data_IF_464520509967
#
_entry.id   IF_464520509967
#
_cell.length_a   1.000
_cell.length_b   1.000
_cell.length_c   1.000
_cell.angle_alpha   90.00
_cell.angle_beta   90.00
_cell.angle_gamma   90.00
#
_symmetry.space_group_name_H-M   'P 1'
#
loop_
_entity.id
_entity.type
_entity.pdbx_description
1 polymer ?
#
# COMPACT_ATOMS: atom_id res chain seq x y z
N UNK A 1 2.98 -27.30 -36.03
CA UNK A 1 1.77 -26.51 -34.52
C UNK A 1 2.94 -26.32 -33.53
N UNK A 2 3.83 -25.35 -33.29
CA UNK A 2 4.70 -24.99 -32.40
C UNK A 2 3.58 -25.26 -31.05
N UNK A 3 4.15 -25.93 -30.09
CA UNK A 3 3.64 -26.04 -28.87
C UNK A 3 3.26 -24.63 -28.22
N UNK A 4 2.61 -24.08 -27.99
CA UNK A 4 1.71 -22.59 -27.18
C UNK A 4 2.34 -23.17 -25.84
N UNK A 5 3.81 -22.72 -25.13
CA UNK A 5 4.02 -23.16 -23.86
C UNK A 5 2.99 -22.61 -23.07
N UNK A 6 2.46 -23.49 -22.15
CA UNK A 6 1.52 -23.10 -20.70
C UNK A 6 2.83 -22.46 -19.80
N UNK A 7 3.69 -21.81 -19.62
CA UNK A 7 3.73 -20.70 -19.51
C UNK A 7 3.00 -19.42 -19.63
N UNK A 8 1.17 -19.62 -19.05
CA UNK A 8 0.98 -18.38 -18.45
C UNK A 8 2.01 -17.61 -18.02
N UNK A 9 2.26 -16.42 -18.58
CA UNK A 9 2.78 -15.13 -18.16
C UNK A 9 2.35 -15.19 -16.75
N UNK A 10 3.01 -15.65 -15.89
CA UNK A 10 2.51 -15.02 -14.36
C UNK A 10 2.82 -13.65 -13.90
N UNK A 11 2.07 -13.00 -13.84
CA UNK A 11 2.16 -11.39 -13.40
C UNK A 11 3.38 -10.73 -13.06
N UNK A 12 3.64 -10.20 -13.71
CA UNK A 12 5.70 -9.32 -13.31
C UNK A 12 5.13 -8.66 -11.57
N UNK A 13 6.44 -9.09 -11.00
CA UNK A 13 6.15 -8.26 -9.93
C UNK A 13 5.54 -7.16 -9.59
N UNK A 14 5.71 -6.34 -10.68
CA UNK A 14 5.36 -4.82 -10.86
C UNK A 14 3.64 -4.78 -11.17
N UNK A 15 3.55 -6.05 -12.01
CA UNK A 15 1.96 -6.08 -12.26
C UNK A 15 1.00 -6.43 -10.80
N UNK A 16 1.71 -6.93 -10.28
CA UNK A 16 1.13 -7.75 -8.98
C UNK A 16 0.78 -6.00 -8.05
N UNK A 17 1.96 -5.86 -7.78
CA UNK A 17 1.70 -4.48 -6.89
C UNK A 17 0.83 -3.09 -7.44
N UNK A 18 1.31 -3.48 -8.98
CA UNK A 18 -0.40 -2.16 -9.41
C UNK A 18 -1.50 -3.06 -9.15
N UNK A 19 -1.91 -3.89 -9.51
CA UNK A 19 -2.85 -4.71 -8.80
C UNK A 19 -3.17 -4.66 -7.80
N UNK A 20 -2.50 -4.86 -6.63
CA UNK A 20 -2.44 -4.76 -5.41
C UNK A 20 -3.11 -3.03 -5.45
N UNK A 21 -2.31 -2.06 -5.87
CA UNK A 21 -2.25 -0.86 -5.47
C UNK A 21 -4.08 -0.27 -6.19
N UNK A 22 -4.63 -1.13 -6.57
CA UNK A 22 -5.57 -1.09 -7.22
C UNK A 22 -6.63 -1.52 -6.77
N UNK A 23 -6.56 -2.28 -5.92
CA UNK A 23 -7.41 -3.21 -4.90
C UNK A 23 -7.48 -2.23 -3.73
N UNK A 24 -6.28 -1.34 -3.28
CA UNK A 24 -5.90 -0.56 -2.28
C UNK A 24 -7.11 0.90 -2.38
N UNK A 25 -6.96 1.17 -3.80
CA UNK A 25 -7.62 2.31 -4.01
C UNK A 25 -9.02 1.84 -4.19
N UNK A 26 -9.75 1.07 -4.59
CA UNK A 26 -10.56 0.67 -4.82
C UNK A 26 -12.04 0.44 -3.23
N UNK A 27 -11.19 0.26 -2.15
CA UNK A 27 -11.51 0.29 -1.20
C UNK A 27 -11.72 1.67 -0.54
N UNK A 28 -10.61 2.63 -1.33
CA UNK A 28 -10.75 4.00 -0.80
C UNK A 28 -12.43 4.77 -1.02
N UNK A 29 -12.10 4.51 -2.58
CA UNK A 29 -13.43 4.54 -3.29
C UNK A 29 -15.00 3.96 -2.58
N UNK A 30 -14.83 3.01 -2.10
CA UNK A 30 -15.82 2.63 -2.03
C UNK A 30 -15.98 3.18 -0.56
N UNK A 31 -15.63 3.39 0.53
CA UNK A 31 -15.47 4.20 1.55
C UNK A 31 -16.14 5.83 1.56
N UNK A 32 -15.10 6.33 0.74
CA UNK A 32 -15.72 7.30 0.13
C UNK A 32 -17.27 7.24 -0.83
N UNK A 33 -17.90 6.34 -1.23
CA UNK A 33 -19.39 6.44 -1.50
C UNK A 33 -19.59 6.14 -0.13
N UNK A 34 -19.96 4.68 0.45
CA UNK A 34 -20.37 4.89 1.73
C UNK A 34 -20.62 6.52 2.97
N UNK A 35 -19.23 7.38 2.98
CA UNK A 35 -19.21 8.25 3.61
C UNK A 35 -20.39 9.20 3.14
N UNK A 36 -20.32 9.34 1.86
CA UNK A 36 -21.54 10.48 0.89
C UNK A 36 -22.87 9.96 0.56
N UNK A 37 -22.94 8.98 1.10
CA UNK A 37 -24.38 8.57 0.88
C UNK A 37 -25.15 8.65 2.46
N UNK A 38 -24.07 7.89 3.45
CA UNK A 38 -24.44 8.36 4.87
C UNK A 38 -24.17 10.23 5.05
N UNK A 39 -23.86 10.95 4.33
CA UNK A 39 -23.87 12.39 4.27
C UNK A 39 -25.14 12.70 4.39
N UNK A 40 -25.87 11.78 3.25
CA UNK A 40 -27.28 13.05 2.40
C UNK A 40 -28.39 11.91 2.87
N UNK A 41 -28.07 10.58 3.44
CA UNK A 41 -29.38 10.17 4.02
C UNK A 41 -28.94 9.60 5.71
N UNK A 42 -28.84 10.52 6.30
CA UNK A 42 -27.76 9.96 7.94
C UNK A 42 -28.78 9.55 8.78
N UNK A 43 -30.13 9.37 8.69
CA UNK A 43 -31.05 8.38 9.25
C UNK A 43 -31.08 6.83 8.44
N UNK A 44 -30.25 6.81 7.39
CA UNK A 44 -30.59 5.76 6.76
C UNK A 44 -29.70 4.19 7.34
N UNK A 45 -29.76 3.02 6.85
CA UNK A 45 -29.59 1.78 7.46
C UNK A 45 -28.05 1.67 7.42
N UNK A 46 -27.48 1.92 6.68
CA UNK A 46 -26.32 1.93 6.07
C UNK A 46 -25.40 2.84 7.22
N UNK A 47 -25.85 4.30 7.54
CA UNK A 47 -25.75 5.21 8.27
C UNK A 47 -25.89 4.99 10.04
N UNK A 48 -26.65 4.07 9.80
CA UNK A 48 -27.06 3.17 11.36
C UNK A 48 -25.99 2.49 11.96
N UNK A 49 -25.49 1.58 10.15
CA UNK A 49 -24.46 0.47 10.79
C UNK A 49 -22.83 1.13 11.10
N UNK A 50 -22.75 2.68 11.00
CA UNK A 50 -21.68 3.13 10.96
C UNK A 50 -21.43 3.95 12.60
N UNK A 51 -20.77 2.98 13.83
CA UNK A 51 -21.09 3.95 15.05
C UNK A 51 -20.10 4.62 15.09
N UNK A 52 -18.60 4.99 14.82
CA UNK A 52 -17.83 5.75 14.49
C UNK A 52 -17.47 5.93 13.65
N UNK A 53 -17.91 7.03 12.84
CA UNK A 53 -17.66 7.84 11.78
C UNK A 53 -16.30 8.68 11.32
N UNK A 54 -15.68 8.93 12.46
CA UNK A 54 -14.17 9.30 12.41
C UNK A 54 -13.29 8.54 11.96
N UNK A 55 -13.63 6.87 12.59
CA UNK A 55 -12.59 6.35 12.34
C UNK A 55 -12.53 5.71 10.63
N UNK A 56 -14.20 5.71 10.54
CA UNK A 56 -14.19 5.23 8.60
C UNK A 56 -13.32 6.15 7.95
N UNK A 57 -13.52 7.82 8.39
CA UNK A 57 -12.90 8.33 7.69
C UNK A 57 -11.41 8.71 8.17
N UNK A 58 -11.02 8.29 8.78
CA UNK A 58 -9.24 8.01 8.70
C UNK A 58 -8.94 6.44 8.14
N UNK A 59 -9.48 5.51 7.99
CA UNK A 59 -9.76 4.43 7.29
C UNK A 59 -9.86 4.51 5.50
N UNK A 60 -10.60 5.78 5.26
CA UNK A 60 -10.27 6.04 3.63
C UNK A 60 -9.16 6.72 3.37
N UNK A 61 -9.07 7.71 4.53
CA UNK A 61 -7.44 8.30 4.23
C UNK A 61 -6.25 7.55 4.00
N UNK A 62 -6.29 7.07 4.88
CA UNK A 62 -5.25 6.42 5.19
C UNK A 62 -4.93 5.28 4.02
N UNK A 63 -6.55 4.13 3.27
CA UNK A 63 -6.60 3.39 2.23
C UNK A 63 -5.90 4.39 0.59
N UNK A 64 -6.33 5.51 0.68
CA UNK A 64 -5.93 6.58 0.15
C UNK A 64 -4.32 6.62 -0.34
N UNK A 65 -3.81 7.01 0.88
CA UNK A 65 -2.30 7.29 0.94
C UNK A 65 -1.47 5.66 0.53
N UNK A 66 -1.86 4.67 1.23
CA UNK A 66 -0.99 3.27 1.28
C UNK A 66 -1.40 3.22 -0.41
N UNK A 67 -2.43 3.44 -1.23
CA UNK A 67 -3.00 3.25 -2.65
C UNK A 67 -1.73 3.90 -3.19
N UNK A 68 -1.47 5.34 -2.82
CA UNK A 68 -0.83 6.39 -3.65
C UNK A 68 0.71 5.66 -3.55
N UNK A 69 0.88 5.54 -2.14
CA UNK A 69 2.34 4.84 -2.09
C UNK A 69 2.90 3.57 -2.73
N UNK A 70 2.18 2.72 -2.54
CA UNK A 70 1.88 1.24 -3.59
C UNK A 70 2.42 1.70 -4.88
N UNK A 71 1.49 2.95 -5.54
CA UNK A 71 1.60 3.13 -6.96
C UNK A 71 2.41 3.22 -6.71
N UNK A 72 3.12 4.39 -6.75
CA UNK A 72 4.72 5.19 -6.51
C UNK A 72 5.58 4.14 -6.61
N UNK A 73 5.93 3.44 -5.81
CA UNK A 73 6.81 2.76 -5.78
C UNK A 73 6.97 1.38 -6.71
N UNK A 74 5.70 1.15 -6.85
CA UNK A 74 5.29 0.08 -8.28
C UNK A 74 5.94 0.81 -9.23
N UNK A 75 6.00 1.69 -9.81
CA UNK A 75 6.57 2.59 -11.23
C UNK A 75 7.93 2.93 -11.08
N UNK A 76 8.07 3.58 -9.69
CA UNK A 76 9.47 3.57 -9.72
C UNK A 76 10.49 2.24 -9.57
N UNK A 77 9.64 1.24 -9.51
CA UNK A 77 10.29 -0.07 -9.60
C UNK A 77 10.48 -0.51 -11.13
N UNK A 78 9.32 -0.02 -11.66
CA UNK A 78 9.40 -0.23 -13.42
C UNK A 78 10.26 0.64 -14.03
N UNK A 79 10.22 2.16 -13.25
CA UNK A 79 11.09 2.66 -14.25
C UNK A 79 12.92 2.77 -13.69
N UNK A 80 13.41 2.54 -13.20
CA UNK A 80 14.50 1.62 -12.52
C UNK A 80 15.13 0.45 -12.89
N UNK A 81 14.35 -0.20 -12.88
CA UNK A 81 13.94 -1.77 -13.18
C UNK A 81 14.33 -3.00 -12.34
N UNK A 82 13.95 -1.90 -11.18
CA UNK A 82 14.48 -2.99 -9.67
C UNK A 82 13.53 -3.85 -9.68
N UNK A 83 14.12 -5.38 -9.15
CA UNK A 83 13.38 -6.17 -8.88
C UNK A 83 12.80 -6.38 -7.21
N UNK A 84 12.11 -5.10 -7.05
CA UNK A 84 11.78 -6.01 -5.43
C UNK A 84 11.91 -7.28 -5.13
N UNK A 85 12.11 -7.40 -3.84
CA UNK A 85 12.44 -8.91 -2.99
C UNK A 85 11.03 -9.00 -2.50
N UNK A 86 10.79 -10.40 -2.85
CA UNK A 86 9.65 -11.02 -1.92
C UNK A 86 8.97 -10.41 -0.71
N UNK A 87 9.71 -10.24 -0.10
CA UNK A 87 9.74 -9.78 1.49
C UNK A 87 8.93 -8.56 1.78
N UNK A 88 9.60 -8.28 0.94
CA UNK A 88 9.40 -6.81 0.60
C UNK A 88 7.95 -6.44 0.05
N UNK A 89 7.64 -6.90 -0.53
CA UNK A 89 6.16 -7.13 -1.04
C UNK A 89 5.27 -7.11 -0.43
N UNK A 90 5.57 -8.74 0.38
CA UNK A 90 4.45 -9.23 1.13
C UNK A 90 4.41 -8.33 2.84
N UNK A 91 5.70 -7.53 2.48
CA UNK A 91 5.12 -6.78 4.50
C UNK A 91 4.96 -5.11 3.70
N UNK A 92 4.72 -4.70 2.48
CA UNK A 92 3.81 -3.70 2.17
C UNK A 92 2.45 -4.33 1.86
N UNK A 93 2.51 -5.33 1.47
CA UNK A 93 0.92 -5.94 1.01
C UNK A 93 -0.18 -6.26 2.71
N UNK A 94 0.33 -6.64 3.07
CA UNK A 94 0.23 -7.16 4.61
C UNK A 94 0.16 -6.00 5.61
N UNK A 95 0.70 -4.73 5.52
CA UNK A 95 0.96 -3.89 6.39
C UNK A 95 -0.29 -2.45 5.77
N UNK A 96 -0.12 -1.75 4.49
CA UNK A 96 -1.22 -1.20 3.65
C UNK A 96 -2.20 -2.16 3.80
N UNK A 97 -2.72 -2.87 3.66
CA UNK A 97 -4.33 -3.65 3.88
C UNK A 97 -4.83 -3.92 5.23
N UNK A 98 -3.75 -3.35 6.19
CA UNK A 98 -4.45 -4.29 7.69
C UNK A 98 -4.90 -3.29 8.05
N UNK A 99 -3.63 -2.10 7.98
CA UNK A 99 -3.58 -0.54 8.72
C UNK A 99 -5.01 -0.32 8.68
N UNK A 100 -5.70 0.34 7.97
CA UNK A 100 -6.87 0.84 7.24
C UNK A 100 -7.98 0.04 7.30
N UNK A 101 -8.01 -1.28 7.44
CA UNK A 101 -8.91 -2.10 7.72
C UNK A 101 -8.98 -2.01 8.86
N UNK A 102 -8.08 -1.84 9.69
CA UNK A 102 -8.74 -1.98 11.35
C UNK A 102 -9.46 -0.93 12.16
N UNK A 103 -9.17 0.34 11.28
CA UNK A 103 -10.33 1.67 11.07
C UNK A 103 -11.09 1.04 11.11
N UNK A 104 -11.54 0.52 9.53
CA UNK A 104 -13.15 -0.10 9.28
C UNK A 104 -13.37 -0.34 9.76
N UNK A 105 -13.10 -1.88 10.46
CA UNK A 105 -13.39 -2.48 11.28
C UNK A 105 -14.03 -2.01 13.06
N UNK A 106 -13.69 -1.25 12.93
CA UNK A 106 -13.65 -0.47 13.94
C UNK A 106 -14.37 0.91 13.88
N UNK A 107 -14.80 1.24 13.15
CA UNK A 107 -15.77 1.99 12.25
C UNK A 107 -17.10 1.59 12.78
N UNK A 108 -17.18 0.37 12.49
CA UNK A 108 -18.75 -0.81 12.36
C UNK A 108 -19.48 -1.05 13.61
N UNK A 109 -17.80 -1.09 14.85
CA UNK A 109 -17.92 -1.59 16.09
C UNK A 109 -18.61 -0.25 17.57
N UNK A 110 -19.34 -0.38 17.89
CA UNK A 110 -19.20 0.26 18.95
C UNK A 110 -18.39 0.73 20.10
N UNK A 111 -18.12 1.79 20.21
CA UNK A 111 -17.63 2.37 21.56
C UNK A 111 -17.61 1.82 22.56
N UNK A 112 -16.56 0.67 23.07
CA UNK A 112 -17.13 0.59 24.71
C UNK A 112 -16.35 1.61 25.65
N UNK A 113 -17.48 2.18 26.31
CA UNK A 113 -16.81 2.98 27.41
C UNK A 113 -15.41 2.13 28.17
N UNK A 114 -14.40 2.86 28.63
CA UNK A 114 -13.70 2.16 29.04
C UNK A 114 -13.83 1.92 30.89
N UNK A 115 -14.92 2.97 31.44
CA UNK A 115 -15.12 2.86 33.12
C UNK A 115 -15.98 1.82 33.07
N UNK A 116 -16.36 0.94 31.99
CA UNK A 116 -17.55 -0.07 31.77
C UNK A 116 -16.40 -1.12 31.13
N UNK A 117 -15.61 -1.46 31.53
CA UNK A 117 -14.46 -2.79 31.98
C UNK A 117 -13.99 -2.96 32.78
N UNK A 118 -13.61 -4.47 33.19
CA UNK A 118 -12.41 -4.33 34.22
C UNK A 118 -11.16 -3.69 34.08
N UNK A 119 -10.35 -3.72 34.60
CA UNK A 119 -9.22 -2.33 34.23
C UNK A 119 -8.12 -3.77 34.03
N UNK A 120 -8.00 -3.52 32.44
CA UNK A 120 -7.54 -4.37 31.56
C UNK A 120 -5.75 -3.47 31.00
N UNK A 121 -5.00 -4.07 31.77
CA UNK A 121 -3.96 -2.56 31.22
C UNK A 121 -3.40 -2.72 29.46
N UNK A 122 -3.73 -0.92 29.44
CA UNK A 122 -3.39 -0.67 27.96
C UNK A 122 -2.55 -1.16 27.09
N UNK A 123 -2.77 -2.56 26.43
CA UNK A 123 -1.51 -2.83 25.29
C UNK A 123 -2.07 -2.52 24.03
N UNK A 124 -0.95 -2.00 22.99
CA UNK A 124 -0.87 -2.09 22.04
C UNK A 124 -1.67 -3.25 20.99
N UNK A 125 -2.79 -3.53 20.17
CA UNK A 125 -2.92 -4.80 19.38
C UNK A 125 -1.96 -5.31 19.28
N UNK A 126 -1.15 -6.39 19.10
CA UNK A 126 -0.37 -7.36 18.28
C UNK A 126 -0.46 -7.34 16.82
N UNK A 127 -1.65 -7.07 16.67
CA UNK A 127 -1.56 -7.55 14.75
C UNK A 127 -1.41 -5.74 14.76
N UNK A 128 -2.33 -5.02 14.95
CA UNK A 128 -1.63 -3.52 14.77
C UNK A 128 -0.40 -3.22 15.00
N UNK A 129 0.48 -3.57 15.94
CA UNK A 129 2.00 -3.66 16.03
C UNK A 129 2.63 -4.53 14.62
N UNK A 130 2.39 -5.33 14.33
CA UNK A 130 2.98 -6.22 13.48
C UNK A 130 2.69 -5.22 12.19
N UNK A 131 1.25 -5.02 11.84
CA UNK A 131 0.93 -4.61 10.87
C UNK A 131 1.57 -2.93 10.46
N UNK A 132 1.99 -2.31 11.43
CA UNK A 132 2.72 -1.01 11.23
C UNK A 132 4.22 -1.43 11.18
N UNK A 133 4.44 -2.15 11.42
CA UNK A 133 6.49 -2.74 11.76
C UNK A 133 6.29 -2.88 10.27
N UNK A 134 5.63 -3.89 9.97
CA UNK A 134 5.68 -4.73 8.63
C UNK A 134 5.75 -3.07 7.24
N UNK A 135 4.77 -2.65 7.46
CA UNK A 135 4.48 -1.47 6.59
C UNK A 135 5.36 -0.62 6.27
N UNK A 136 6.49 -0.35 7.64
CA UNK A 136 7.07 0.82 7.82
C UNK A 136 8.25 0.12 7.20
N UNK A 137 9.20 -1.02 7.64
CA UNK A 137 10.37 -1.72 6.79
C UNK A 137 10.12 -1.71 5.28
N UNK A 138 8.95 -2.30 5.19
CA UNK A 138 8.16 -2.22 3.50
C UNK A 138 8.80 -1.22 2.94
N UNK A 139 8.20 -0.01 2.93
CA UNK A 139 8.30 1.19 2.74
C UNK A 139 9.89 1.85 2.67
N UNK A 140 10.56 1.78 4.04
CA UNK A 140 11.73 2.08 3.79
C UNK A 140 12.38 1.60 3.37
N UNK A 141 12.22 0.13 2.90
CA UNK A 141 12.92 -0.19 2.02
C UNK A 141 13.00 0.02 0.85
N UNK A 142 11.28 -0.09 0.38
CA UNK A 142 11.11 0.32 -1.46
C UNK A 142 12.03 2.00 -1.85
N UNK A 143 11.92 2.36 -0.58
CA UNK A 143 12.29 4.33 -0.85
C UNK A 143 13.89 4.09 -1.36
N UNK A 144 14.82 3.30 -0.43
CA UNK A 144 16.19 3.02 -0.58
C UNK A 144 16.30 2.65 -1.47
N UNK A 145 15.72 1.51 -2.01
CA UNK A 145 16.03 0.98 -3.18
C UNK A 145 16.01 1.87 -4.32
N UNK A 146 14.64 3.00 -4.16
CA UNK A 146 14.46 3.45 -5.16
C UNK A 146 15.32 4.81 -5.34
N UNK A 147 15.54 5.45 -3.88
CA UNK A 147 16.81 6.24 -4.46
C UNK A 147 17.95 5.75 -4.77
N UNK A 148 18.61 4.60 -4.02
CA UNK A 148 19.37 4.51 -4.47
C UNK A 148 20.24 3.77 -6.28
N UNK A 149 19.12 3.42 -6.42
CA UNK A 149 19.16 3.04 -8.66
C UNK A 149 19.04 4.88 -9.07
N UNK A 150 18.10 5.38 -8.39
CA UNK A 150 18.16 6.77 -8.76
C UNK A 150 19.56 7.69 -9.21
N UNK A 151 20.58 7.43 -7.96
CA UNK A 151 21.56 8.05 -7.88
C UNK A 151 22.65 6.97 -9.11
N UNK A 152 22.62 6.02 -9.07
CA UNK A 152 23.22 5.47 -10.16
C UNK A 152 22.87 5.48 -11.41
N UNK A 153 21.57 6.05 -12.09
CA UNK A 153 21.65 6.39 -12.95
C UNK A 153 21.82 7.75 -13.26
N UNK A 154 22.17 8.35 -12.05
CA UNK A 154 22.33 10.00 -12.70
C UNK A 154 23.95 9.69 -12.55
N UNK A 155 24.57 9.23 -11.65
CA UNK A 155 26.36 9.16 -12.27
C UNK A 155 26.50 8.35 -13.36
N UNK A 156 25.69 7.27 -13.99
CA UNK A 156 25.92 6.84 -14.81
C UNK A 156 25.48 7.85 -16.69
N UNK A 157 24.40 8.78 -16.30
CA UNK A 157 24.57 10.01 -16.89
C UNK A 157 25.50 10.82 -17.38
N UNK A 158 26.69 11.31 -16.27
CA UNK A 158 27.13 12.28 -15.64
C UNK A 158 28.69 11.46 -16.00
N UNK A 159 28.65 10.53 -16.15
CA UNK A 159 30.24 9.71 -16.91
C UNK A 159 30.33 10.40 -18.06
N UNK A 160 31.76 11.04 -18.41
CA UNK A 160 32.19 11.73 -19.71
C UNK A 160 31.96 10.82 -20.66
N UNK A 161 31.78 11.43 -21.88
CA UNK A 161 31.49 10.94 -23.23
C UNK A 161 32.69 10.18 -23.82
N UNK A 162 33.88 10.75 -23.31
CA UNK A 162 34.65 9.63 -23.71
C UNK A 162 35.17 8.23 -23.54
N UNK A 163 34.59 7.71 -22.71
CA UNK A 163 34.53 6.28 -22.81
C UNK A 163 33.57 5.45 -23.54
N UNK A 164 32.33 6.13 -24.08
CA UNK A 164 31.19 5.51 -24.90
C UNK A 164 31.75 5.76 -26.02
N UNK A 165 32.70 6.88 -26.64
CA UNK A 165 32.94 6.42 -28.22
C UNK A 165 34.24 5.48 -28.64
N UNK A 166 35.06 4.87 -27.12
CA UNK A 166 35.90 4.38 -27.58
C UNK A 166 35.33 2.48 -27.55
N UNK A 167 34.49 2.39 -26.73
CA UNK A 167 33.87 1.35 -27.21
C UNK A 167 33.13 0.73 -27.94
N UNK A 168 32.25 1.94 -28.99
CA UNK A 168 32.02 1.85 -30.12
C UNK A 168 32.63 1.88 -31.56
N UNK A 169 34.23 2.24 -31.15
CA UNK A 169 35.71 2.18 -32.32
C UNK A 169 35.72 0.47 -32.25
N UNK A 170 35.75 -0.40 -31.43
CA UNK A 170 36.13 -1.77 -31.66
C UNK A 170 34.68 -2.49 -31.88
#
# INVERSE_FOLDING_TARGET
MKPLSIRARLPSRNAFILAFATLLLGMALAIAWVLGVTLFYPDGELARAIHRRDDLIRAHIDYLMMAQFVFVFGLLFRQYAIRPPIWMIASICFGTFNNPLSFALRALRPKIDPATLPPVEPHFPLIAGVSFTLTTVGFLTAAFLAVRAAWRAGDAAAAPTVARSLERAE
#
